data_IF_059526135914
#
_entry.id   IF_059526135914
#
_cell.length_a   1.000
_cell.length_b   1.000
_cell.length_c   1.000
_cell.angle_alpha   90.00
_cell.angle_beta   90.00
_cell.angle_gamma   90.00
#
_symmetry.space_group_name_H-M   'P 1'
#
loop_
_entity.id
_entity.type
_entity.pdbx_description
1 polymer ?
#
# COMPACT_ATOMS: atom_id res chain seq x y z
N UNK A 1 -5.13 -8.70 -10.25
CA UNK A 1 -5.63 -7.27 -11.18
C UNK A 1 -6.23 -6.36 -10.43
N UNK A 2 -5.83 -4.72 -11.15
CA UNK A 2 -6.75 -3.48 -9.99
C UNK A 2 -7.59 -2.59 -11.62
N UNK A 3 -9.19 -2.67 -10.83
CA UNK A 3 -9.67 -2.04 -11.86
C UNK A 3 -9.76 -0.31 -11.72
N UNK A 4 -10.34 0.33 -12.30
CA UNK A 4 -10.33 2.09 -11.58
C UNK A 4 -11.44 2.48 -12.19
N UNK A 5 -12.33 3.10 -11.14
CA UNK A 5 -13.26 3.21 -11.21
C UNK A 5 -13.24 5.53 -11.06
N UNK A 6 -14.05 6.31 -11.51
CA UNK A 6 -13.71 7.45 -11.52
C UNK A 6 -13.96 8.75 -12.71
N UNK A 7 -13.85 9.72 -12.38
CA UNK A 7 -13.51 10.52 -13.87
C UNK A 7 -12.31 11.02 -13.69
N UNK A 8 -11.61 11.45 -15.22
CA UNK A 8 -10.44 12.02 -14.81
C UNK A 8 -10.19 13.60 -14.50
N UNK A 9 -9.25 13.79 -13.87
CA UNK A 9 -9.10 15.00 -12.37
C UNK A 9 -9.77 15.03 -11.15
N UNK A 10 -10.78 13.98 -10.80
CA UNK A 10 -11.71 13.98 -9.91
C UNK A 10 -10.56 12.51 -8.89
N UNK A 11 -11.42 11.98 -8.37
CA UNK A 11 -11.37 11.06 -7.46
C UNK A 11 -11.19 9.60 -8.31
N UNK A 12 -10.05 8.83 -8.14
CA UNK A 12 -9.67 7.40 -8.35
C UNK A 12 -10.14 6.70 -7.37
N UNK A 13 -11.49 5.59 -7.06
CA UNK A 13 -11.42 4.25 -6.94
C UNK A 13 -10.14 2.99 -7.38
N UNK A 14 -9.29 2.77 -6.81
CA UNK A 14 -8.46 1.40 -7.16
C UNK A 14 -9.01 0.40 -6.32
N UNK A 15 -9.50 -0.79 -7.61
CA UNK A 15 -9.87 -1.71 -6.59
C UNK A 15 -9.09 -2.83 -7.13
N UNK A 16 -8.44 -3.64 -6.39
CA UNK A 16 -7.46 -5.06 -6.75
C UNK A 16 -8.50 -6.11 -6.38
N UNK A 17 -8.53 -6.80 -7.42
CA UNK A 17 -9.15 -8.11 -7.40
C UNK A 17 -8.67 -9.16 -7.95
N UNK A 18 -8.75 -10.83 -7.08
CA UNK A 18 -8.48 -11.76 -7.24
C UNK A 18 -9.05 -12.56 -8.75
N UNK A 19 -10.04 -11.85 -9.15
CA UNK A 19 -10.59 -12.61 -10.65
C UNK A 19 -11.12 -11.09 -11.12
N UNK A 20 -11.51 -11.83 -12.55
CA UNK A 20 -12.17 -10.70 -13.00
C UNK A 20 -14.03 -10.10 -12.62
N UNK A 21 -14.01 -9.26 -12.79
CA UNK A 21 -15.42 -8.45 -12.14
C UNK A 21 -16.21 -8.41 -13.53
N UNK A 22 -17.10 -9.44 -12.87
CA UNK A 22 -18.87 -9.28 -14.13
C UNK A 22 -19.19 -8.28 -14.40
N UNK A 23 -19.98 -7.86 -14.89
CA UNK A 23 -20.85 -6.99 -15.43
C UNK A 23 -21.95 -6.92 -14.23
N UNK A 24 -22.02 -6.95 -13.70
CA UNK A 24 -22.95 -7.19 -12.28
C UNK A 24 -21.84 -6.63 -11.16
N UNK A 25 -21.01 -7.21 -11.30
CA UNK A 25 -20.12 -6.97 -9.96
C UNK A 25 -19.13 -5.43 -10.27
N UNK A 26 -19.09 -4.99 -11.58
CA UNK A 26 -19.08 -3.81 -11.89
C UNK A 26 -20.25 -2.89 -11.91
N UNK A 27 -21.47 -3.09 -12.09
CA UNK A 27 -22.75 -2.43 -11.25
C UNK A 27 -22.94 -1.81 -10.08
N UNK A 28 -22.89 -2.98 -9.74
CA UNK A 28 -22.40 -2.53 -7.58
C UNK A 28 -21.58 -1.91 -7.18
N UNK A 29 -19.78 -2.14 -7.67
CA UNK A 29 -19.18 -1.15 -7.36
C UNK A 29 -19.25 0.17 -7.92
N UNK A 30 -19.41 0.17 -8.96
CA UNK A 30 -20.16 1.52 -9.51
C UNK A 30 -21.56 2.35 -8.52
N UNK A 31 -21.89 1.97 -8.77
CA UNK A 31 -23.13 1.63 -7.50
C UNK A 31 -22.70 2.39 -5.93
N UNK A 32 -21.52 1.47 -5.89
CA UNK A 32 -21.29 2.18 -4.23
C UNK A 32 -20.38 2.97 -4.41
N UNK A 33 -19.40 3.40 -5.55
CA UNK A 33 -18.79 4.34 -5.51
C UNK A 33 -19.68 5.60 -5.97
N UNK A 34 -20.66 6.25 -5.65
CA UNK A 34 -21.58 7.45 -6.18
C UNK A 34 -21.97 7.00 -7.55
N UNK A 35 -21.86 6.12 -8.24
CA UNK A 35 -22.44 5.73 -9.57
C UNK A 35 -20.85 6.76 -10.59
N UNK A 36 -19.98 6.28 -10.11
CA UNK A 36 -18.57 6.42 -10.77
C UNK A 36 -18.48 5.32 -11.83
N UNK A 37 -18.16 5.98 -13.11
CA UNK A 37 -18.07 5.15 -14.53
C UNK A 37 -16.75 4.00 -13.80
N UNK A 38 -16.08 2.23 -14.38
CA UNK A 38 -15.01 2.04 -15.19
C UNK A 38 -14.44 2.52 -15.31
N UNK A 39 -13.48 3.05 -15.45
CA UNK A 39 -12.65 3.19 -16.26
C UNK A 39 -11.96 2.34 -17.48
N UNK A 40 -12.27 2.30 -18.81
CA UNK A 40 -11.88 1.19 -19.50
C UNK A 40 -10.49 0.65 -20.15
N UNK A 41 -9.13 1.26 -19.29
CA UNK A 41 -8.09 1.46 -19.98
C UNK A 41 -7.31 1.29 -17.81
N UNK A 42 -6.28 0.14 -18.11
CA UNK A 42 -5.53 -0.04 -17.04
C UNK A 42 -4.69 0.59 -16.58
N UNK A 43 -4.06 1.72 -17.01
CA UNK A 43 -3.28 2.60 -16.89
C UNK A 43 -4.27 4.06 -16.93
N UNK A 44 -3.85 5.21 -16.02
CA UNK A 44 -4.36 6.30 -15.87
C UNK A 44 -3.52 7.51 -15.99
N UNK A 45 -3.07 8.05 -17.00
CA UNK A 45 -1.89 9.18 -17.04
C UNK A 45 -2.50 10.30 -16.21
N UNK A 46 -1.46 11.02 -15.30
CA UNK A 46 -1.80 11.91 -14.65
C UNK A 46 -1.00 11.91 -13.01
N UNK A 47 -1.06 13.19 -12.25
CA UNK A 47 -0.36 13.06 -10.98
C UNK A 47 -1.50 12.79 -10.34
N UNK A 48 -1.14 12.08 -9.34
CA UNK A 48 -1.98 11.64 -8.15
C UNK A 48 -1.65 11.35 -6.64
N UNK A 49 -2.46 11.44 -5.87
CA UNK A 49 -1.95 11.17 -4.08
C UNK A 49 -2.99 10.43 -3.78
N UNK A 50 -2.17 9.52 -2.96
CA UNK A 50 -2.92 8.26 -2.62
C UNK A 50 -2.41 7.63 -1.11
N UNK A 51 -2.78 6.09 -0.41
CA UNK A 51 -2.07 5.69 0.01
C UNK A 51 -1.03 5.31 -0.17
N UNK A 52 0.27 4.75 0.52
CA UNK A 52 1.18 4.07 0.10
C UNK A 52 1.22 2.89 -0.80
N UNK A 53 1.67 1.54 -0.98
CA UNK A 53 1.50 0.43 -1.48
C UNK A 53 1.61 0.11 -0.67
N UNK A 54 2.53 0.03 0.46
CA UNK A 54 2.72 -1.10 1.83
C UNK A 54 1.76 -0.60 2.38
N UNK A 55 1.01 0.20 2.81
CA UNK A 55 -0.24 0.31 3.63
C UNK A 55 -1.87 0.20 3.44
N UNK A 56 -2.22 -0.78 3.66
CA UNK A 56 -3.83 -1.37 3.11
C UNK A 56 -4.73 -0.04 4.77
N UNK A 57 -5.19 1.03 4.18
CA UNK A 57 -6.02 1.79 4.68
C UNK A 57 -7.11 1.35 5.64
N UNK A 58 -7.59 1.48 7.04
CA UNK A 58 -8.89 1.38 7.58
C UNK A 58 -9.99 1.40 7.14
N UNK A 59 -10.22 2.75 5.86
CA UNK A 59 -11.38 2.34 4.92
C UNK A 59 -11.28 1.43 4.04
N UNK A 60 -10.39 1.21 3.65
CA UNK A 60 -9.97 -0.18 2.52
C UNK A 60 -10.65 -1.09 3.14
N UNK A 61 -10.44 -1.47 4.35
CA UNK A 61 -10.94 -2.62 5.22
C UNK A 61 -12.51 -2.76 4.97
N UNK A 62 -12.86 -1.88 5.50
CA UNK A 62 -14.89 -1.59 5.37
C UNK A 62 -15.30 -1.69 4.03
N UNK A 63 -14.57 -0.81 3.20
CA UNK A 63 -14.77 -0.94 1.99
C UNK A 63 -15.01 -2.45 1.29
N UNK A 64 -14.09 -3.38 1.43
CA UNK A 64 -14.12 -4.53 0.80
C UNK A 64 -15.14 -5.27 1.85
N UNK A 65 -15.13 -5.06 3.15
CA UNK A 65 -16.31 -5.81 3.55
C UNK A 65 -17.88 -5.50 3.28
N UNK A 66 -17.74 -4.45 2.92
CA UNK A 66 -19.03 -4.22 2.21
C UNK A 66 -19.37 -4.76 0.79
N UNK A 67 -18.33 -4.82 -0.24
CA UNK A 67 -18.22 -5.57 -1.25
C UNK A 67 -18.91 -6.90 -1.09
N UNK A 68 -17.86 -7.95 0.09
CA UNK A 68 -18.87 -8.69 0.37
C UNK A 68 -20.21 -8.99 0.93
N UNK A 69 -20.73 -8.33 1.64
CA UNK A 69 -21.85 -8.33 2.03
C UNK A 69 -23.06 -7.84 0.51
N UNK A 70 -22.31 -6.89 -0.04
CA UNK A 70 -23.07 -7.04 -1.81
C UNK A 70 -22.85 -7.97 -2.34
N UNK A 71 -22.46 -9.23 -2.04
CA UNK A 71 -22.36 -10.86 -2.88
C UNK A 71 -21.12 -10.28 -4.05
N UNK A 72 -20.31 -9.42 -3.80
CA UNK A 72 -19.41 -9.34 -4.66
C UNK A 72 -18.08 -9.77 -3.89
N UNK A 73 -17.48 -11.28 -4.55
CA UNK A 73 -16.39 -11.93 -4.25
C UNK A 73 -15.23 -11.60 -4.74
N UNK A 74 -13.93 -11.88 -3.99
CA UNK A 74 -12.29 -12.05 -4.52
C UNK A 74 -11.97 -10.66 -5.08
N UNK A 75 -12.39 -9.58 -3.94
CA UNK A 75 -11.93 -7.92 -3.95
C UNK A 75 -11.22 -7.82 -2.69
N UNK A 76 -9.77 -7.85 -2.64
CA UNK A 76 -8.81 -8.05 -1.98
C UNK A 76 -8.68 -6.35 -1.49
N UNK A 77 -8.86 -5.21 -2.41
CA UNK A 77 -8.23 -4.01 -1.26
C UNK A 77 -9.05 -2.62 -2.54
N UNK A 78 -8.92 -1.94 -1.58
CA UNK A 78 -10.20 -0.96 -2.32
C UNK A 78 -9.35 0.35 -2.06
N UNK A 79 -8.76 1.52 -2.91
CA UNK A 79 -8.14 2.53 -1.96
C UNK A 79 -8.51 3.31 -3.43
N UNK A 80 -8.39 4.70 -2.72
CA UNK A 80 -8.88 6.54 -2.86
C UNK A 80 -7.79 6.93 -3.49
N UNK A 81 -7.78 7.69 -4.42
CA UNK A 81 -6.31 8.15 -4.85
C UNK A 81 -7.17 9.67 -5.49
N UNK A 82 -6.59 10.55 -4.96
CA UNK A 82 -6.86 12.33 -5.47
C UNK A 82 -6.15 12.43 -6.40
N UNK A 83 -6.95 13.02 -7.98
CA UNK A 83 -6.01 13.65 -9.15
C UNK A 83 -5.77 14.90 -8.38
N UNK A 84 -4.64 15.33 -8.75
CA UNK A 84 -3.89 16.63 -8.31
C UNK A 84 -3.39 17.38 -9.09
N UNK A 85 -2.36 18.65 -9.24
CA UNK A 85 -1.50 19.29 -10.15
C UNK A 85 -0.12 18.77 -9.54
N UNK A 86 1.00 18.84 -9.88
CA UNK A 86 1.82 18.34 -9.76
C UNK A 86 2.89 19.12 -9.03
N UNK A 87 2.64 20.49 -8.71
CA UNK A 87 2.97 21.22 -7.91
C UNK A 87 2.23 20.91 -6.20
N UNK A 88 1.07 20.51 -6.06
CA UNK A 88 0.14 20.42 -4.98
C UNK A 88 0.93 18.92 -4.21
N UNK A 89 1.90 19.17 -3.92
CA UNK A 89 2.70 17.86 -3.00
C UNK A 89 2.42 18.46 -1.16
N UNK A 90 0.86 19.06 -0.91
CA UNK A 90 0.92 19.25 0.40
C UNK A 90 -0.18 17.95 1.22
N UNK A 91 0.87 16.99 1.42
CA UNK A 91 -0.02 15.83 2.12
C UNK A 91 0.93 15.20 2.97
N UNK A 92 0.96 13.81 3.88
CA UNK A 92 1.61 13.26 5.14
C UNK A 92 2.48 12.13 4.15
N UNK A 93 3.93 12.05 4.06
CA UNK A 93 4.18 11.58 3.46
C UNK A 93 4.33 10.18 4.16
N UNK A 94 4.02 10.06 5.86
CA UNK A 94 3.71 8.68 6.50
C UNK A 94 2.42 7.89 5.85
N UNK A 95 1.70 8.98 5.38
CA UNK A 95 0.30 7.82 4.94
C UNK A 95 0.16 7.69 3.34
N UNK A 96 0.51 8.53 2.84
CA UNK A 96 0.30 8.93 1.49
C UNK A 96 1.59 8.79 0.61
N UNK A 97 1.61 8.65 -0.45
CA UNK A 97 2.73 9.09 -1.65
C UNK A 97 1.89 9.92 -2.88
N UNK A 98 2.73 10.17 -3.69
CA UNK A 98 2.36 10.74 -4.88
C UNK A 98 2.63 9.90 -5.87
N UNK A 99 1.97 9.72 -6.86
CA UNK A 99 2.11 8.62 -8.20
C UNK A 99 2.05 9.88 -9.72
N UNK A 100 2.81 9.39 -10.32
CA UNK A 100 3.30 10.17 -11.90
C UNK A 100 1.77 9.41 -12.87
N UNK A 101 1.11 8.36 -12.39
CA UNK A 101 0.35 7.61 -12.87
C UNK A 101 -0.25 6.41 -12.28
N UNK A 102 -1.33 5.83 -12.28
CA UNK A 102 -1.81 4.80 -11.85
C UNK A 102 -2.16 3.79 -12.89
N UNK A 103 -1.00 2.71 -12.24
CA UNK A 103 -1.22 1.46 -13.32
C UNK A 103 -1.62 0.21 -12.20
N UNK A 104 -1.25 -1.18 -12.96
CA UNK A 104 -1.34 -2.87 -11.92
C UNK A 104 -0.66 -2.79 -11.21
N UNK A 105 0.47 -2.33 -10.89
CA UNK A 105 1.33 -2.21 -9.97
C UNK A 105 1.48 -1.31 -8.81
N UNK A 106 0.68 -0.13 -8.92
CA UNK A 106 0.28 0.64 -7.85
C UNK A 106 0.16 0.61 -6.30
N UNK A 107 0.35 -1.05 -6.16
CA UNK A 107 0.21 -1.57 -4.81
C UNK A 107 1.20 -2.76 -4.68
N UNK A 108 2.08 -2.73 -5.78
CA UNK A 108 3.48 -3.60 -5.23
C UNK A 108 4.11 -2.76 -4.85
N UNK A 109 4.67 -3.59 -3.17
CA UNK A 109 5.66 -3.04 -2.29
C UNK A 109 7.40 -3.52 -3.03
N UNK A 110 7.92 -2.34 -3.69
CA UNK A 110 9.29 -3.21 -3.88
C UNK A 110 10.04 -3.19 -2.79
N UNK A 111 10.27 -4.06 -2.18
CA UNK A 111 11.24 -4.20 -1.10
C UNK A 111 12.78 -4.64 -1.85
N UNK A 112 13.77 -3.81 -1.38
CA UNK A 112 15.20 -3.99 -1.39
C UNK A 112 15.66 -4.62 -0.28
N UNK A 113 15.61 -5.45 0.52
CA UNK A 113 16.15 -5.60 1.50
C UNK A 113 17.33 -5.01 1.18
N UNK A 114 17.82 -4.79 2.93
CA UNK A 114 19.36 -3.98 3.10
C UNK A 114 20.49 -5.43 2.92
N UNK A 115 21.69 -5.78 2.80
CA UNK A 115 22.13 -6.74 2.62
C UNK A 115 22.40 -7.01 4.07
N UNK A 116 22.49 -7.73 4.35
CA UNK A 116 22.76 -8.79 5.63
C UNK A 116 23.97 -7.94 6.42
N UNK A 117 24.13 -7.06 7.38
CA UNK A 117 25.30 -6.79 8.34
C UNK A 117 25.88 -7.80 9.22
N UNK A 118 27.00 -7.63 8.79
CA UNK A 118 27.79 -8.64 9.96
C UNK A 118 28.60 -7.27 10.95
N UNK A 119 28.10 -7.76 12.19
CA UNK A 119 27.96 -7.03 13.43
C UNK A 119 29.14 -7.70 13.88
N UNK A 120 30.44 -7.06 14.24
CA UNK A 120 31.45 -7.25 15.10
C UNK A 120 31.37 -6.67 16.56
N UNK A 121 31.10 -5.75 16.68
CA UNK A 121 30.39 -4.93 17.70
C UNK A 121 29.25 -4.40 18.64
N UNK A 122 28.53 -5.19 18.98
CA UNK A 122 26.89 -5.52 19.16
C UNK A 122 26.71 -4.41 20.09
N UNK A 123 27.66 -4.01 20.83
CA UNK A 123 27.46 -3.45 22.15
C UNK A 123 27.33 -1.34 21.05
N UNK A 124 28.70 -1.43 20.67
CA UNK A 124 28.70 0.23 19.65
C UNK A 124 27.86 0.08 18.54
N UNK A 125 26.90 -0.98 18.15
CA UNK A 125 25.67 -0.57 16.98
C UNK A 125 24.74 -0.50 17.71
N UNK A 126 24.64 -1.40 19.33
CA UNK A 126 23.33 -0.71 19.57
C UNK A 126 23.16 0.66 20.00
N UNK A 127 24.35 1.60 20.42
CA UNK A 127 23.89 2.77 20.39
C UNK A 127 24.16 3.61 19.42
N UNK A 128 24.68 2.98 18.22
CA UNK A 128 24.79 3.96 16.85
C UNK A 128 23.25 3.72 16.19
N UNK A 129 22.35 2.69 16.12
CA UNK A 129 21.42 2.63 15.74
C UNK A 129 19.86 2.76 16.49
N UNK A 130 20.28 2.81 17.83
CA UNK A 130 18.99 3.37 19.22
C UNK A 130 18.56 2.06 19.34
N UNK A 131 18.66 0.86 19.47
CA UNK A 131 17.97 -0.02 19.62
C UNK A 131 17.57 -0.50 20.91
N UNK A 132 18.28 0.33 22.10
CA UNK A 132 17.70 0.27 23.27
C UNK A 132 18.04 -0.64 24.27
N UNK A 133 19.30 -1.68 23.59
CA UNK A 133 19.27 -3.30 24.31
C UNK A 133 20.39 -2.56 25.62
N UNK A 134 19.62 -3.73 26.75
CA UNK A 134 20.40 -3.66 28.01
C UNK A 134 21.90 -4.30 27.87
N UNK A 135 23.05 -4.14 28.58
CA UNK A 135 24.25 -4.67 29.20
C UNK A 135 23.62 -5.94 29.14
N UNK A 136 22.81 -6.80 30.04
CA UNK A 136 22.82 -8.36 30.07
C UNK A 136 22.15 -8.67 28.48
N UNK A 137 21.44 -8.14 28.00
CA UNK A 137 21.05 -8.44 26.22
C UNK A 137 22.01 -8.76 25.42
N UNK A 138 22.89 -7.58 25.83
CA UNK A 138 24.26 -7.26 24.52
C UNK A 138 24.98 -8.90 25.15
N UNK A 139 25.45 -8.90 26.39
CA UNK A 139 25.96 -9.95 26.88
C UNK A 139 25.66 -11.32 25.97
N UNK A 140 24.67 -11.44 26.42
CA UNK A 140 23.86 -12.75 25.77
C UNK A 140 23.90 -12.95 24.21
N UNK A 141 23.60 -12.11 23.71
CA UNK A 141 23.89 -12.12 22.32
C UNK A 141 25.36 -12.29 21.61
N UNK A 142 26.20 -11.38 22.49
CA UNK A 142 27.59 -11.95 22.07
C UNK A 142 28.04 -13.18 22.45
N UNK A 143 27.22 -14.17 23.87
CA UNK A 143 27.94 -15.35 24.36
C UNK A 143 27.30 -16.21 22.82
N UNK A 144 25.69 -15.65 22.58
CA UNK A 144 24.86 -16.85 21.48
C UNK A 144 25.87 -16.70 20.27
N UNK A 145 26.42 -15.65 20.11
CA UNK A 145 26.97 -15.63 18.73
C UNK A 145 28.30 -16.80 18.75
N UNK A 146 29.51 -16.52 19.65
CA UNK A 146 30.30 -17.70 19.83
C UNK A 146 29.75 -18.81 20.18
N UNK A 147 28.64 -19.42 20.56
CA UNK A 147 28.03 -20.78 20.29
C UNK A 147 27.64 -21.09 19.03
N UNK A 148 27.22 -20.63 18.42
CA UNK A 148 26.73 -20.67 16.92
C UNK A 148 27.65 -20.48 15.73
N UNK A 149 28.69 -19.97 16.14
CA UNK A 149 29.49 -19.64 15.22
C UNK A 149 29.54 -18.77 13.96
#
# INVERSE_FOLDING_TARGET
MIHFFGQARELIYAVQSSRSLSDQDQSKLSWLFGNQPLVPHPHLEGFFVGPRAAMITPWSTNAVEITQNMGVSGIERIELFECRTSDNRSFDPMLLEAYDHLDQAIFEVATNPEPIKNIDDIASFNQEEGLAMSQEEVSYLMDLAKRLG
#
